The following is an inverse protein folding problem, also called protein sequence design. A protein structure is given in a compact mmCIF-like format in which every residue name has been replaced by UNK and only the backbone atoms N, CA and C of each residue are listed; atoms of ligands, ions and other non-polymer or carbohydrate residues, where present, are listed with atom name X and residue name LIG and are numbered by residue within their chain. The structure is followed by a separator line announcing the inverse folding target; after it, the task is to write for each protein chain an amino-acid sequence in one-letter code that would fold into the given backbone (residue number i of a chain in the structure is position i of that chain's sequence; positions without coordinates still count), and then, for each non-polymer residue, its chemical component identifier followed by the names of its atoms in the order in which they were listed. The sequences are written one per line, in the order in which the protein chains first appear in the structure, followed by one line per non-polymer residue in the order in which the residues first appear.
data_IF_364114764822
#
_entry.id   IF_364114764822
#
_cell.length_a   1.000
_cell.length_b   1.000
_cell.length_c   1.000
_cell.angle_alpha   90.00
_cell.angle_beta   90.00
_cell.angle_gamma   90.00
#
_symmetry.space_group_name_H-M   'P 1'
#
loop_
_entity.id
_entity.type
_entity.pdbx_description
1 polymer ?
#
# COMPACT_ATOMS: atom_id res chain seq x y z
N UNK A 1 -5.01 2.05 -21.08
CA UNK A 1 -5.87 1.85 -20.00
C UNK A 1 -4.69 2.20 -18.76
N UNK A 2 -4.47 2.78 -17.99
CA UNK A 2 -3.90 2.63 -16.83
C UNK A 2 -3.67 1.38 -15.71
N UNK A 3 -3.01 0.35 -15.73
CA UNK A 3 -2.92 -0.75 -14.47
C UNK A 3 -3.31 -0.59 -13.51
N UNK A 4 -3.11 0.88 -12.89
CA UNK A 4 -2.93 1.43 -11.75
C UNK A 4 -4.33 1.80 -11.66
N UNK A 5 -5.02 2.01 -10.42
CA UNK A 5 -5.63 2.64 -10.24
C UNK A 5 -5.82 2.99 -8.73
N UNK A 6 -5.83 4.40 -8.34
CA UNK A 6 -5.85 4.70 -7.18
C UNK A 6 -7.35 5.89 -6.25
N UNK A 7 -8.02 4.83 -5.10
CA UNK A 7 -9.37 5.37 -4.68
C UNK A 7 -9.08 5.89 -3.65
N UNK A 8 -9.75 6.77 -3.30
CA UNK A 8 -9.92 7.11 -2.10
C UNK A 8 -11.46 6.35 -1.49
N UNK A 9 -10.99 5.64 -0.13
CA UNK A 9 -12.37 4.79 0.57
C UNK A 9 -12.55 5.30 1.77
N UNK A 10 -13.98 4.91 1.93
CA UNK A 10 -14.17 5.05 3.90
C UNK A 10 -15.02 3.81 3.90
N UNK A 11 -14.19 2.85 4.53
CA UNK A 11 -14.25 1.41 4.88
C UNK A 11 -15.43 1.26 6.49
N UNK A 12 -15.91 0.37 6.14
CA UNK A 12 -17.16 0.17 7.46
C UNK A 12 -16.41 -0.07 8.73
N UNK A 13 -15.47 -0.52 8.79
CA UNK A 13 -14.12 -0.90 9.77
C UNK A 13 -13.37 -0.22 9.97
N UNK A 14 -13.54 1.33 9.74
CA UNK A 14 -12.30 2.06 9.90
C UNK A 14 -12.81 3.71 9.73
N UNK A 15 -12.16 4.67 10.60
CA UNK A 15 -12.15 5.67 11.20
C UNK A 15 -12.41 6.72 10.29
N UNK A 16 -10.69 6.03 9.89
CA UNK A 16 -10.29 7.24 8.75
C UNK A 16 -10.30 6.80 7.29
N UNK A 17 -10.63 7.92 6.39
CA UNK A 17 -10.14 7.27 5.13
C UNK A 17 -9.34 6.44 4.91
N UNK A 18 -8.69 5.28 3.71
CA UNK A 18 -8.07 4.83 2.91
C UNK A 18 -7.35 5.25 1.66
N UNK A 19 -6.42 5.24 1.23
CA UNK A 19 -5.81 4.95 -0.35
C UNK A 19 -5.82 4.26 -0.70
N UNK A 20 -6.63 3.11 -1.38
CA UNK A 20 -6.40 2.08 -1.89
C UNK A 20 -5.76 2.55 -3.25
N UNK A 21 -4.71 0.94 -3.85
CA UNK A 21 -4.33 0.73 -4.95
C UNK A 21 -4.77 -0.49 -5.47
N UNK A 22 -5.36 -0.20 -6.57
CA UNK A 22 -5.53 -1.62 -7.27
C UNK A 22 -4.56 -1.49 -8.60
N UNK A 23 -4.20 -2.79 -9.11
CA UNK A 23 -3.65 -3.74 -9.96
C UNK A 23 -4.50 -4.51 -11.00
N UNK A 24 -5.03 -4.02 -12.18
CA UNK A 24 -5.97 -4.84 -13.00
C UNK A 24 -6.91 -5.56 -12.10
N UNK A 25 -7.83 -4.06 -11.56
CA UNK A 25 -8.66 -4.29 -10.56
C UNK A 25 -8.80 -5.10 -9.48
N UNK A 26 -7.62 -5.80 -9.05
CA UNK A 26 -7.62 -6.32 -8.10
C UNK A 26 -6.47 -5.51 -6.77
N UNK A 27 -7.41 -5.23 -5.52
CA UNK A 27 -6.39 -5.17 -4.34
C UNK A 27 -4.46 -5.33 -4.10
N UNK A 28 -4.04 -4.12 -4.41
CA UNK A 28 -2.57 -4.47 -4.57
C UNK A 28 -1.62 -4.09 -3.38
N UNK A 29 -2.43 -2.93 -2.73
CA UNK A 29 -1.68 -2.04 -1.77
C UNK A 29 -2.67 -1.34 -1.28
N UNK A 30 -2.66 -0.82 -0.11
CA UNK A 30 -3.58 0.44 0.84
C UNK A 30 -2.19 1.38 1.70
N UNK A 31 -2.67 2.59 1.95
CA UNK A 31 -2.31 3.57 2.27
C UNK A 31 -3.37 4.19 3.40
N UNK A 32 -3.26 3.83 4.93
CA UNK A 32 -3.65 4.40 5.89
C UNK A 32 -3.47 5.18 6.73
N UNK A 33 -4.01 6.23 7.42
CA UNK A 33 -3.97 7.52 8.60
C UNK A 33 -4.63 7.03 9.48
N UNK A 34 -5.05 6.22 9.95
CA UNK A 34 -5.58 5.23 11.04
C UNK A 34 -4.78 5.71 12.32
N UNK A 35 -3.73 5.74 12.52
CA UNK A 35 -2.60 5.90 13.73
C UNK A 35 -1.70 7.17 13.33
N UNK A 36 -1.08 7.48 14.01
CA UNK A 36 -0.30 8.96 14.23
C UNK A 36 1.03 9.08 12.84
N UNK A 37 0.79 7.50 11.92
CA UNK A 37 1.92 7.12 11.12
C UNK A 37 0.90 6.83 9.88
N UNK A 38 1.35 7.34 8.98
CA UNK A 38 0.86 6.58 7.32
C UNK A 38 1.53 5.43 7.42
N UNK A 39 0.66 4.09 7.60
CA UNK A 39 0.62 2.75 7.23
C UNK A 39 0.65 2.27 5.87
N UNK A 40 1.13 1.91 4.87
CA UNK A 40 1.28 0.51 3.99
C UNK A 40 0.50 -0.79 4.13
N UNK A 41 0.01 -0.58 3.59
CA UNK A 41 -0.52 -2.43 3.24
C UNK A 41 -0.09 -3.24 1.91
N UNK A 42 0.44 -4.23 1.95
CA UNK A 42 0.59 -4.53 0.61
C UNK A 42 -0.17 -6.17 0.70
N UNK A 43 -1.03 -6.82 -0.27
CA UNK A 43 -1.87 -8.09 -0.55
C UNK A 43 -1.35 -9.11 -1.81
N UNK A 44 -1.75 -9.88 -1.23
CA UNK A 44 -1.73 -11.00 0.01
C UNK A 44 -0.57 -11.31 0.69
N UNK A 45 -0.59 -11.34 1.96
CA UNK A 45 0.51 -12.35 2.42
C UNK A 45 0.29 -13.92 2.56
N UNK A 46 1.60 -14.51 2.43
CA UNK A 46 1.56 -15.66 2.37
C UNK A 46 0.46 -16.59 3.66
N UNK A 47 0.99 -15.93 4.81
CA UNK A 47 0.51 -15.85 6.07
C UNK A 47 -0.61 -15.40 7.02
N UNK A 48 -0.78 -14.13 6.67
CA UNK A 48 -1.30 -13.26 7.04
C UNK A 48 -2.46 -12.55 5.91
N UNK A 49 -3.17 -11.82 6.44
CA UNK A 49 -3.93 -10.70 5.36
C UNK A 49 -3.27 -9.84 4.38
N UNK A 50 -2.45 -9.07 4.93
CA UNK A 50 -1.51 -8.07 4.24
C UNK A 50 -0.25 -8.26 4.99
N UNK A 51 0.96 -7.97 3.92
CA UNK A 51 2.25 -6.70 4.93
C UNK A 51 2.05 -5.50 5.37
N UNK A 52 2.61 -5.28 6.50
CA UNK A 52 2.40 -4.04 6.60
C UNK A 52 3.91 -3.19 7.52
N UNK A 53 3.69 -2.12 6.99
CA UNK A 53 4.71 -1.38 7.00
C UNK A 53 4.79 0.24 7.39
N UNK A 54 5.81 1.14 8.06
CA UNK A 54 5.66 2.60 7.86
C UNK A 54 5.66 2.76 6.47
N UNK A 55 4.94 3.85 5.72
CA UNK A 55 4.70 4.39 4.25
C UNK A 55 6.16 4.71 3.77
N UNK A 56 6.70 5.54 4.40
CA UNK A 56 8.08 6.31 4.01
C UNK A 56 8.79 4.87 4.29
N UNK A 57 9.20 4.25 4.42
CA UNK A 57 10.49 2.91 5.15
C UNK A 57 10.28 1.99 3.57
N UNK A 58 9.21 1.60 3.50
CA UNK A 58 8.16 0.68 2.43
C UNK A 58 8.71 1.50 1.12
N UNK A 59 8.49 2.33 0.59
CA UNK A 59 8.62 3.24 -0.43
C UNK A 59 10.41 3.37 -0.44
N UNK A 60 11.03 3.92 0.79
CA UNK A 60 12.45 3.65 0.75
C UNK A 60 12.93 2.28 0.07
N UNK A 61 12.56 1.47 0.30
CA UNK A 61 13.05 0.05 0.23
C UNK A 61 12.82 -0.34 -1.54
N UNK A 62 11.43 -0.07 -1.89
CA UNK A 62 11.65 -0.36 -3.34
C UNK A 62 12.36 0.62 -4.00
N UNK A 63 12.18 2.24 -3.65
CA UNK A 63 13.52 2.82 -4.51
C UNK A 63 14.62 2.20 -4.28
N UNK A 64 15.25 1.82 -3.01
CA UNK A 64 16.78 1.63 -2.92
C UNK A 64 16.94 0.26 -3.84
N UNK A 65 15.73 -0.58 -3.72
CA UNK A 65 15.67 -1.62 -4.82
C UNK A 65 16.24 -1.78 -6.17
N UNK A 66 15.18 -0.73 -6.68
CA UNK A 66 15.22 -0.56 -8.29
C UNK A 66 16.63 0.40 -8.60
N UNK A 67 17.33 1.03 -7.37
CA UNK A 67 18.52 1.77 -7.80
C UNK A 67 19.40 0.78 -7.77
N UNK A 68 19.74 -0.17 -6.73
CA UNK A 68 20.47 -1.24 -6.69
C UNK A 68 20.42 -2.16 -8.21
N UNK A 69 19.16 -2.40 -8.51
CA UNK A 69 19.08 -3.23 -9.74
C UNK A 69 19.98 -2.59 -10.85
N UNK A 70 19.73 -1.35 -11.04
CA UNK A 70 20.14 -0.86 -12.49
C UNK A 70 21.21 0.05 -12.56
N UNK A 71 22.14 -0.04 -11.56
CA UNK A 71 23.23 0.01 -11.43
C UNK A 71 24.10 -1.11 -11.62
#
# INVERSE_FOLDING_TARGET
MEKFRITIASLPDREEVVAEILYDGVQWAEISQETNELLIQFYPHPRQEYWEFPAEEALEALRQAKDKLLC
#
